data_IF_315589715952
#
_entry.id   IF_315589715952
#
_cell.length_a   1.000
_cell.length_b   1.000
_cell.length_c   1.000
_cell.angle_alpha   90.00
_cell.angle_beta   90.00
_cell.angle_gamma   90.00
#
_symmetry.space_group_name_H-M   'P 1'
#
loop_
_entity.id
_entity.type
_entity.pdbx_description
1 polymer ?
#
# COMPACT_ATOMS: atom_id res chain seq x y z
N UNK A 1 -4.44 7.32 17.57
CA UNK A 1 -4.36 6.74 16.60
C UNK A 1 -4.90 7.34 15.24
N UNK A 2 -5.64 8.52 15.09
CA UNK A 2 -6.05 8.40 14.14
C UNK A 2 -4.70 9.05 12.77
N UNK A 3 -3.73 9.94 13.27
CA UNK A 3 -3.08 10.20 12.57
C UNK A 3 -2.37 9.29 11.36
N UNK A 4 -1.73 8.57 12.18
CA UNK A 4 -1.20 7.21 11.37
C UNK A 4 -2.24 6.63 10.14
N UNK A 5 -3.06 6.27 10.86
CA UNK A 5 -4.52 6.00 9.73
C UNK A 5 -4.73 6.83 8.33
N UNK A 6 -4.89 8.33 8.85
CA UNK A 6 -4.82 9.02 8.02
C UNK A 6 -3.89 9.05 6.90
N UNK A 7 -3.12 9.14 7.12
CA UNK A 7 -1.74 9.19 6.41
C UNK A 7 -1.49 7.82 5.67
N UNK A 8 -1.66 6.93 6.17
CA UNK A 8 -1.34 5.61 5.43
C UNK A 8 -3.04 5.67 4.19
N UNK A 9 -4.34 5.97 4.62
CA UNK A 9 -4.96 6.24 3.88
C UNK A 9 -5.36 6.66 2.25
N UNK A 10 -4.30 8.24 3.24
CA UNK A 10 -4.26 8.96 1.99
C UNK A 10 -2.95 8.07 0.83
N UNK A 11 -1.94 7.93 1.29
CA UNK A 11 -0.89 7.31 0.48
C UNK A 11 -1.30 6.34 0.09
N UNK A 12 -1.74 5.14 0.33
CA UNK A 12 -2.51 3.92 -0.26
C UNK A 12 -3.71 4.61 -1.52
N UNK A 13 -4.49 5.53 -1.34
CA UNK A 13 -4.89 6.39 -2.33
C UNK A 13 -4.36 6.96 -3.51
N UNK A 14 -3.30 7.66 -3.27
CA UNK A 14 -2.66 8.26 -4.38
C UNK A 14 -1.86 7.02 -5.10
N UNK A 15 -2.00 6.35 -4.81
CA UNK A 15 -0.99 4.84 -5.47
C UNK A 15 -2.11 4.04 -5.82
N UNK A 16 -3.46 4.16 -5.88
CA UNK A 16 -4.44 2.79 -6.12
C UNK A 16 -4.28 1.69 -5.81
N UNK A 17 -3.55 1.63 -4.15
CA UNK A 17 -3.72 0.48 -3.69
C UNK A 17 -4.89 0.52 -2.60
N UNK A 18 -6.16 0.19 -3.12
CA UNK A 18 -7.63 -0.10 -2.81
C UNK A 18 -7.56 -1.27 -1.68
N UNK A 19 -7.02 -2.02 -1.84
CA UNK A 19 -6.98 -3.28 -0.70
C UNK A 19 -6.60 -3.10 0.72
N UNK A 20 -5.54 -1.95 0.94
CA UNK A 20 -4.81 -1.45 1.82
C UNK A 20 -5.77 -0.41 2.45
N UNK A 21 -6.09 0.55 1.16
CA UNK A 21 -7.07 1.45 1.53
C UNK A 21 -8.68 1.31 2.61
N UNK A 22 -8.98 0.08 1.94
CA UNK A 22 -10.08 -0.43 2.24
C UNK A 22 -9.97 -0.95 3.67
N UNK A 23 -8.64 -1.95 3.84
CA UNK A 23 -8.46 -1.88 5.47
C UNK A 23 -8.33 -0.89 6.61
N UNK A 24 -7.99 0.03 5.84
CA UNK A 24 -7.56 1.13 6.73
C UNK A 24 -9.30 1.99 7.07
N UNK A 25 -10.09 2.21 6.50
CA UNK A 25 -11.87 2.21 6.75
C UNK A 25 -11.77 1.72 7.40
N UNK A 26 -12.06 -0.08 7.45
CA UNK A 26 -12.41 -0.89 8.12
C UNK A 26 -11.84 -0.54 9.88
N UNK A 27 -10.35 -0.48 9.87
CA UNK A 27 -9.76 -0.25 10.86
C UNK A 27 -10.30 1.04 11.74
N UNK A 28 -10.28 2.39 10.99
CA UNK A 28 -10.98 3.25 11.50
C UNK A 28 -12.50 2.87 11.89
N UNK A 29 -13.03 2.11 11.84
CA UNK A 29 -14.47 1.81 11.97
C UNK A 29 -14.53 1.26 13.25
N UNK A 30 -13.71 0.42 13.46
CA UNK A 30 -13.03 -0.27 14.57
C UNK A 30 -12.58 0.52 16.13
N UNK A 31 -11.94 1.30 15.51
CA UNK A 31 -11.53 2.39 16.33
C UNK A 31 -12.25 3.15 16.82
N UNK A 32 -13.01 3.61 15.81
CA UNK A 32 -14.32 4.57 16.88
C UNK A 32 -15.34 3.55 17.19
N UNK A 33 -15.75 2.24 17.44
CA UNK A 33 -16.48 2.12 17.87
C UNK A 33 -15.63 0.96 19.05
N UNK A 34 -14.81 1.70 19.55
CA UNK A 34 -13.65 1.08 20.45
C UNK A 34 -13.50 -0.71 20.75
N UNK A 35 -13.72 -1.09 19.29
CA UNK A 35 -13.72 -2.54 19.36
C UNK A 35 -12.21 -2.88 19.01
N UNK A 36 -11.61 -3.33 20.44
CA UNK A 36 -9.91 -4.05 20.32
C UNK A 36 -10.09 -5.29 19.46
N UNK A 37 -10.48 -6.03 19.59
CA UNK A 37 -10.68 -7.44 18.92
C UNK A 37 -10.83 -7.12 17.26
N UNK A 38 -11.71 -6.15 16.85
CA UNK A 38 -11.65 -5.46 15.50
C UNK A 38 -10.30 -4.91 14.85
N UNK A 39 -9.64 -3.99 16.06
CA UNK A 39 -8.77 -3.18 15.49
C UNK A 39 -7.63 -4.12 15.42
N UNK A 40 -7.51 -5.42 16.39
CA UNK A 40 -6.50 -6.25 15.73
C UNK A 40 -6.66 -6.95 14.47
N UNK A 41 -7.78 -7.65 14.73
CA UNK A 41 -7.84 -8.09 13.10
C UNK A 41 -7.70 -7.50 11.94
N UNK A 42 -8.20 -6.36 12.08
CA UNK A 42 -8.10 -4.93 11.05
C UNK A 42 -6.62 -4.85 11.15
N UNK A 43 -5.76 -4.99 12.20
CA UNK A 43 -4.23 -5.07 11.56
C UNK A 43 -3.54 -5.85 11.11
N UNK A 44 -3.94 -6.96 11.75
CA UNK A 44 -3.25 -8.23 10.98
C UNK A 44 -3.34 -8.76 9.47
N UNK A 45 -5.03 -7.99 8.76
CA UNK A 45 -5.28 -7.43 7.76
C UNK A 45 -4.14 -6.98 6.61
N UNK A 46 -4.20 -5.67 7.50
CA UNK A 46 -3.25 -4.72 7.03
C UNK A 46 -2.02 -4.56 6.39
N UNK A 47 -1.34 -5.56 7.47
CA UNK A 47 -0.03 -6.09 6.92
C UNK A 47 0.17 -7.05 6.09
N UNK A 48 -0.96 -7.86 5.96
CA UNK A 48 -1.20 -8.56 4.81
C UNK A 48 -1.31 -8.62 3.76
N UNK A 49 -1.91 -7.19 3.62
CA UNK A 49 -2.14 -6.40 2.08
C UNK A 49 -1.07 -5.29 2.00
N UNK A 50 -0.67 -5.00 2.67
CA UNK A 50 0.61 -4.26 2.26
C UNK A 50 1.76 -5.23 2.18
N UNK A 51 2.12 -6.47 2.70
CA UNK A 51 3.33 -7.19 2.15
C UNK A 51 2.90 -7.65 0.59
N UNK A 52 1.56 -8.05 0.76
CA UNK A 52 1.33 -8.64 -0.32
C UNK A 52 1.34 -7.80 -1.84
N UNK A 53 1.31 -6.35 -1.73
CA UNK A 53 1.29 -5.34 -2.34
C UNK A 53 2.64 -4.69 -2.83
N UNK A 54 3.73 -4.98 -1.44
CA UNK A 54 4.55 -4.79 -1.85
C UNK A 54 5.86 -5.55 -2.76
N UNK A 55 5.17 -6.97 -2.60
CA UNK A 55 5.96 -8.21 -3.00
C UNK A 55 5.23 -7.99 -5.01
N UNK A 56 4.14 -7.78 -5.53
CA UNK A 56 3.29 -7.17 -6.51
C UNK A 56 3.92 -6.24 -7.19
N UNK A 57 4.46 -5.58 -6.16
CA UNK A 57 5.24 -3.56 -6.83
C UNK A 57 6.35 -4.19 -7.41
N UNK A 58 6.94 -5.00 -6.26
CA UNK A 58 8.34 -5.68 -6.73
C UNK A 58 8.51 -6.44 -7.53
N UNK A 59 7.71 -7.34 -8.21
CA UNK A 59 7.78 -7.88 -9.42
C UNK A 59 7.42 -7.04 -10.59
N UNK A 60 6.77 -6.35 -10.72
CA UNK A 60 6.16 -5.46 -11.90
C UNK A 60 7.42 -4.50 -11.85
N UNK A 61 8.11 -3.96 -11.28
CA UNK A 61 9.20 -3.58 -11.64
C UNK A 61 10.73 -3.97 -11.42
N UNK A 62 10.29 -5.56 -11.35
CA UNK A 62 11.53 -6.16 -11.68
C UNK A 62 11.61 -6.45 -13.64
N UNK A 63 10.29 -7.01 -13.79
CA UNK A 63 10.23 -7.40 -15.29
C UNK A 63 9.92 -5.94 -16.02
N UNK A 64 9.97 -4.49 -15.39
CA UNK A 64 9.73 -3.46 -16.28
C UNK A 64 11.06 -2.94 -16.41
N UNK A 65 12.24 -3.19 -14.97
CA UNK A 65 13.94 -2.83 -15.35
C UNK A 65 14.06 -4.12 -16.43
N UNK A 66 14.46 -5.19 -16.66
CA UNK A 66 14.74 -6.33 -17.16
C UNK A 66 13.96 -5.99 -18.92
N UNK A 67 12.88 -5.57 -19.05
CA UNK A 67 12.31 -4.63 -20.22
C UNK A 67 13.31 -3.75 -20.68
N UNK A 68 13.34 -2.21 -19.87
CA UNK A 68 14.56 -1.45 -20.04
C UNK A 68 15.74 -1.82 -20.93
N UNK A 69 16.34 -2.87 -19.85
CA UNK A 69 17.58 -3.17 -20.32
C UNK A 69 17.56 -3.73 -21.59
N UNK A 70 16.71 -5.02 -21.64
CA UNK A 70 16.07 -5.55 -23.11
C UNK A 70 16.13 -4.98 -24.01
N UNK A 71 15.67 -3.63 -23.77
CA UNK A 71 14.61 -2.85 -25.00
C UNK A 71 15.92 -1.50 -25.34
N UNK A 72 16.64 -1.01 -24.57
CA UNK A 72 17.76 -0.46 -24.87
C UNK A 72 17.19 1.08 -25.07
N UNK A 73 16.08 1.25 -24.45
CA UNK A 73 15.00 2.89 -24.30
C UNK A 73 15.13 3.29 -22.50
N UNK A 74 16.07 4.45 -22.68
CA UNK A 74 16.45 4.73 -21.40
C UNK A 74 15.08 5.64 -21.15
N UNK A 75 14.34 5.65 -19.77
CA UNK A 75 13.57 6.68 -19.19
C UNK A 75 14.37 7.90 -19.15
N UNK A 76 14.00 9.15 -19.37
CA UNK A 76 14.45 9.90 -18.44
C UNK A 76 14.14 9.92 -16.76
N UNK A 77 15.83 10.03 -16.41
CA UNK A 77 15.95 9.69 -15.01
C UNK A 77 15.06 11.34 -14.05
N UNK A 78 14.45 11.86 -13.98
CA UNK A 78 14.26 13.16 -13.82
C UNK A 78 15.57 13.25 -12.65
N UNK A 79 16.66 14.22 -12.65
CA UNK A 79 17.09 14.51 -11.74
C UNK A 79 17.22 15.80 -11.12
N UNK A 80 16.76 15.79 -9.87
CA UNK A 80 16.20 17.29 -8.78
C UNK A 80 17.47 17.05 -8.08
#
# INVERSE_FOLDING_TARGET
MGNHLNQLMGSSSSIGANRVRNVCIAFRANSEQNNRAGCLRALEVLEHEYCYLKSKLHELFQIEQQRVLGAGVRYPMQQN
#
